data_IF_093619554188
#
_entry.id   IF_093619554188
#
_cell.length_a   1.000
_cell.length_b   1.000
_cell.length_c   1.000
_cell.angle_alpha   90.00
_cell.angle_beta   90.00
_cell.angle_gamma   90.00
#
_symmetry.space_group_name_H-M   'P 1'
#
loop_
_entity.id
_entity.type
_entity.pdbx_description
1 polymer ?
#
# COMPACT_ATOMS: atom_id res chain seq x y z
N UNK A 1 -31.68 -4.47 -41.98
CA UNK A 1 -31.42 -2.80 -41.06
C UNK A 1 -31.22 -2.81 -40.03
N UNK A 2 -30.45 -1.53 -39.84
CA UNK A 2 -30.10 -1.36 -38.32
C UNK A 2 -31.03 -1.15 -37.25
N UNK A 3 -30.67 -0.82 -36.25
CA UNK A 3 -29.97 -0.25 -34.96
C UNK A 3 -29.12 -1.75 -34.17
N UNK A 4 -27.78 -1.61 -34.72
CA UNK A 4 -26.91 -1.67 -33.35
C UNK A 4 -26.14 -1.16 -33.26
N UNK A 5 -26.81 0.20 -32.79
CA UNK A 5 -26.14 1.50 -31.94
C UNK A 5 -26.88 2.11 -30.86
N UNK A 6 -27.64 1.43 -29.87
CA UNK A 6 -27.57 2.22 -28.73
C UNK A 6 -26.84 2.32 -28.21
N UNK A 7 -26.24 3.21 -27.71
CA UNK A 7 -24.85 3.93 -26.95
C UNK A 7 -25.46 3.19 -25.93
N UNK A 8 -23.83 2.84 -25.35
CA UNK A 8 -23.99 1.67 -23.71
C UNK A 8 -24.85 2.21 -22.69
N UNK A 9 -25.96 2.27 -22.59
CA UNK A 9 -27.03 2.30 -21.73
C UNK A 9 -25.93 2.79 -20.52
N UNK A 10 -26.06 4.12 -20.19
CA UNK A 10 -25.46 4.63 -18.93
C UNK A 10 -25.79 3.31 -17.60
N UNK A 11 -24.39 2.73 -17.32
CA UNK A 11 -24.80 1.46 -16.53
C UNK A 11 -24.27 2.78 -15.31
N UNK A 12 -25.93 1.68 -14.16
CA UNK A 12 -25.63 2.31 -13.01
C UNK A 12 -24.70 1.87 -12.33
N UNK A 13 -23.74 3.23 -11.22
CA UNK A 13 -22.77 2.89 -10.89
C UNK A 13 -22.91 1.66 -9.85
N UNK A 14 -22.19 0.76 -10.71
CA UNK A 14 -22.14 -0.76 -9.55
C UNK A 14 -21.88 -0.42 -8.21
N UNK A 15 -22.90 -0.77 -7.41
CA UNK A 15 -22.45 -0.19 -5.71
C UNK A 15 -20.59 -0.74 -5.53
N UNK A 16 -20.73 -1.85 -6.30
CA UNK A 16 -19.25 -2.68 -5.93
C UNK A 16 -17.78 -2.21 -6.48
N UNK A 17 -18.63 -1.30 -7.67
CA UNK A 17 -16.75 -0.97 -8.43
C UNK A 17 -16.98 0.45 -7.58
N UNK A 18 -17.80 1.23 -6.86
CA UNK A 18 -17.48 2.12 -5.82
C UNK A 18 -16.95 1.94 -4.44
N UNK A 19 -17.26 0.72 -4.18
CA UNK A 19 -16.39 0.28 -3.07
C UNK A 19 -15.10 -0.27 -3.25
N UNK A 20 -14.70 -1.21 -4.81
CA UNK A 20 -13.39 -0.94 -4.74
C UNK A 20 -12.50 -0.26 -4.86
N UNK A 21 -13.16 1.04 -5.78
CA UNK A 21 -12.37 2.42 -5.78
C UNK A 21 -11.91 2.80 -4.70
N UNK A 22 -12.85 2.54 -3.49
CA UNK A 22 -12.76 3.67 -2.30
C UNK A 22 -11.30 2.55 -1.62
N UNK A 23 -11.50 1.41 -1.75
CA UNK A 23 -10.57 -0.01 -1.07
C UNK A 23 -9.10 0.75 -1.83
N UNK A 24 -9.08 0.69 -3.05
CA UNK A 24 -7.63 0.68 -3.69
C UNK A 24 -7.34 1.95 -3.71
N UNK A 25 -8.13 3.08 -3.74
CA UNK A 25 -6.84 4.29 -2.86
C UNK A 25 -6.15 4.53 -1.45
N UNK A 26 -7.16 3.53 -0.62
CA UNK A 26 -6.18 3.35 0.83
C UNK A 26 -5.58 2.71 0.61
N UNK A 27 -5.28 1.54 -0.47
CA UNK A 27 -4.20 0.21 -0.38
C UNK A 27 -2.85 1.64 -1.18
N UNK A 28 -3.50 1.89 -1.99
CA UNK A 28 -2.60 3.36 -2.40
C UNK A 28 -1.64 4.42 -2.09
N UNK A 29 -2.79 4.86 -1.30
CA UNK A 29 -2.27 5.87 0.14
C UNK A 29 -1.15 5.12 1.19
N UNK A 30 -1.67 4.43 1.11
CA UNK A 30 -0.60 3.38 2.69
C UNK A 30 0.91 2.88 1.89
N UNK A 31 0.52 2.84 0.78
CA UNK A 31 1.81 2.24 -0.15
C UNK A 31 2.58 3.55 -0.32
N UNK A 32 2.04 4.98 -0.96
CA UNK A 32 2.31 6.36 -0.98
C UNK A 32 2.81 6.60 0.44
N UNK A 33 2.39 6.30 1.78
CA UNK A 33 3.02 6.69 3.32
C UNK A 33 3.98 5.52 3.19
N UNK A 34 4.52 4.39 3.01
CA UNK A 34 5.37 3.74 3.53
C UNK A 34 6.92 4.10 2.41
N UNK A 35 5.88 4.58 0.92
CA UNK A 35 7.54 5.27 0.44
C UNK A 35 7.74 6.79 1.22
N UNK A 36 7.71 7.31 1.28
CA UNK A 36 7.24 8.64 2.20
C UNK A 36 7.99 8.31 3.54
N UNK A 37 8.00 7.19 4.10
CA UNK A 37 8.84 6.68 5.20
C UNK A 37 10.05 6.42 4.79
N UNK A 38 10.16 5.71 3.88
CA UNK A 38 11.38 5.03 3.31
C UNK A 38 12.23 5.87 2.74
N UNK A 39 11.85 7.09 1.74
CA UNK A 39 12.87 7.66 1.07
C UNK A 39 13.70 9.00 1.84
N UNK A 40 12.88 9.14 2.40
CA UNK A 40 13.62 10.24 3.94
C UNK A 40 14.79 9.95 4.87
N UNK A 41 13.49 8.56 5.76
CA UNK A 41 14.60 7.72 6.27
C UNK A 41 16.10 7.30 5.81
N UNK A 42 16.15 6.44 4.98
CA UNK A 42 17.27 6.43 4.23
C UNK A 42 18.20 7.35 3.71
N UNK A 43 17.47 8.50 3.25
CA UNK A 43 18.11 9.85 3.04
C UNK A 43 18.73 10.40 4.19
N UNK A 44 18.10 10.62 5.42
CA UNK A 44 18.87 10.99 6.83
C UNK A 44 19.79 10.14 7.06
N UNK A 45 19.78 8.98 7.08
CA UNK A 45 20.26 7.96 8.14
C UNK A 45 21.41 6.94 7.22
N UNK A 46 20.83 6.98 6.21
CA UNK A 46 22.09 6.53 5.12
C UNK A 46 22.95 7.15 4.85
N UNK A 47 23.29 8.49 4.73
CA UNK A 47 24.48 9.43 4.16
C UNK A 47 25.22 10.20 4.93
N UNK A 48 24.50 9.88 6.62
CA UNK A 48 25.98 10.75 7.47
C UNK A 48 27.03 10.23 7.06
N UNK A 49 28.30 11.20 6.81
CA UNK A 49 29.84 10.73 6.98
C UNK A 49 30.27 9.87 8.23
N UNK A 50 30.10 8.62 8.06
CA UNK A 50 30.56 7.74 8.99
C UNK A 50 31.70 7.61 9.07
N UNK A 51 32.35 8.62 10.32
CA UNK A 51 33.88 8.95 10.16
C UNK A 51 34.71 7.80 11.38
N UNK A 52 33.99 6.67 11.34
CA UNK A 52 34.46 5.24 11.45
C UNK A 52 33.40 3.88 10.85
N UNK A 53 33.91 3.37 9.95
CA UNK A 53 32.76 2.15 9.09
C UNK A 53 32.55 0.79 11.11
N UNK A 54 33.13 0.86 12.12
CA UNK A 54 32.81 0.39 13.32
C UNK A 54 32.03 0.82 13.93
N UNK A 55 31.06 1.54 13.95
CA UNK A 55 29.99 2.43 14.08
C UNK A 55 29.25 2.04 13.39
N UNK A 56 28.66 1.63 12.51
CA UNK A 56 28.04 0.92 11.54
C UNK A 56 27.46 -0.32 12.39
N UNK A 57 26.79 0.38 13.08
CA UNK A 57 25.53 -0.57 13.96
C UNK A 57 24.72 -1.58 12.83
N UNK A 58 25.19 -2.86 12.98
CA UNK A 58 24.26 -4.10 11.90
C UNK A 58 24.13 -4.62 12.46
N UNK A 59 22.05 -5.08 12.32
CA UNK A 59 21.90 -5.86 13.25
C UNK A 59 21.77 -7.35 11.51
N UNK A 60 21.96 -8.54 11.84
CA UNK A 60 22.05 -9.40 11.34
C UNK A 60 22.45 -9.22 10.31
N UNK A 61 23.65 -8.36 10.42
CA UNK A 61 24.40 -8.15 9.07
C UNK A 61 24.07 -7.52 7.84
N UNK A 62 22.87 -6.36 8.45
CA UNK A 62 22.12 -5.64 7.63
C UNK A 62 22.22 -4.65 8.11
N UNK A 63 22.92 -2.78 7.93
CA UNK A 63 22.71 -2.12 8.41
C UNK A 63 21.73 -1.28 9.27
N UNK A 64 21.74 -0.75 10.56
CA UNK A 64 19.89 -0.95 11.69
C UNK A 64 19.24 0.29 10.55
N UNK A 65 19.85 0.52 9.90
CA UNK A 65 19.34 1.89 9.53
C UNK A 65 18.64 1.23 8.30
N UNK A 66 18.61 0.94 7.17
CA UNK A 66 18.12 -0.42 6.53
C UNK A 66 16.82 -0.87 6.67
N UNK A 67 16.85 -1.49 8.38
CA UNK A 67 16.30 -1.81 9.46
C UNK A 67 15.12 -1.40 9.95
N UNK A 68 15.22 -0.15 10.25
CA UNK A 68 14.19 0.67 10.58
C UNK A 68 13.32 1.26 9.74
N UNK A 69 14.19 1.70 8.39
CA UNK A 69 14.15 2.07 7.25
C UNK A 69 12.84 1.89 6.31
N UNK A 70 13.02 0.38 6.10
CA UNK A 70 12.76 -0.49 5.25
C UNK A 70 11.57 -1.45 5.82
N UNK A 71 12.13 -2.30 7.12
CA UNK A 71 10.94 -3.17 7.41
C UNK A 71 10.37 -2.78 8.05
N UNK A 72 10.12 -1.73 9.03
CA UNK A 72 9.29 -1.22 9.56
C UNK A 72 7.82 -0.87 8.98
N UNK A 73 8.06 -0.27 7.62
CA UNK A 73 6.92 0.33 6.55
C UNK A 73 6.35 -1.38 6.37
N UNK A 74 7.16 -2.15 6.01
CA UNK A 74 7.00 -3.23 5.28
C UNK A 74 6.32 -4.01 6.26
N UNK A 75 6.18 -4.16 7.81
CA UNK A 75 5.24 -4.77 8.71
C UNK A 75 4.17 -4.24 8.93
N UNK A 76 4.39 -2.93 8.65
CA UNK A 76 3.28 -1.85 9.04
C UNK A 76 1.94 -1.83 7.97
N UNK A 77 2.72 -2.25 6.62
CA UNK A 77 2.12 -2.84 5.59
C UNK A 77 1.50 -4.02 5.61
N UNK A 78 1.96 -5.08 5.91
CA UNK A 78 1.33 -6.77 5.94
C UNK A 78 0.73 -6.70 6.60
N UNK A 79 0.41 -5.85 8.55
CA UNK A 79 -0.14 -5.59 9.45
C UNK A 79 -1.42 -4.87 9.11
N UNK A 80 -1.59 -3.83 7.81
CA UNK A 80 -2.31 -3.70 7.44
C UNK A 80 -3.24 -4.06 6.89
N UNK A 81 -2.81 -4.54 5.43
CA UNK A 81 -3.36 -5.86 4.59
C UNK A 81 -4.33 -6.89 5.49
N UNK A 82 -3.23 -7.27 6.42
CA UNK A 82 -3.77 -8.72 7.07
C UNK A 82 -5.55 -7.30 7.83
N UNK A 83 -5.10 -6.43 8.62
CA UNK A 83 -6.22 -5.84 9.38
C UNK A 83 -7.84 -5.54 7.99
N UNK A 84 -7.19 -5.08 7.13
CA UNK A 84 -8.13 -4.72 5.97
C UNK A 84 -8.71 -5.72 5.30
N UNK A 85 -7.96 -7.11 5.34
CA UNK A 85 -8.87 -8.07 4.88
C UNK A 85 -9.83 -8.66 5.46
N UNK A 86 -9.26 -8.79 7.02
CA UNK A 86 -10.16 -8.98 7.61
C UNK A 86 -11.57 -7.69 8.78
N UNK A 87 -11.43 -6.85 7.97
CA UNK A 87 -12.20 -5.85 8.83
C UNK A 87 -13.20 -4.71 7.93
N UNK A 88 -12.68 -5.05 6.40
CA UNK A 88 -13.03 -4.01 4.87
C UNK A 88 -13.32 -4.60 4.12
N UNK A 89 -12.81 -6.12 3.53
CA UNK A 89 -13.19 -6.92 3.00
C UNK A 89 -14.82 -7.09 3.30
N UNK A 90 -16.09 -6.44 3.25
CA UNK A 90 -17.20 -6.95 3.17
C UNK A 90 -17.55 -8.04 2.34
N UNK A 91 -18.19 -8.97 3.15
CA UNK A 91 -18.29 -9.93 1.96
C UNK A 91 -19.58 -9.51 1.36
N UNK A 92 -19.18 -9.27 0.20
CA UNK A 92 -20.46 -8.67 -0.80
C UNK A 92 -20.78 -9.60 -1.01
N UNK A 93 -22.12 -10.03 -0.33
CA UNK A 93 -23.10 -10.92 -0.73
C UNK A 93 -23.68 -11.24 -2.62
N UNK A 94 -22.98 -11.86 -2.77
CA UNK A 94 -23.18 -12.39 -4.64
C UNK A 94 -24.11 -12.65 -4.63
N UNK A 95 -25.45 -12.75 -4.04
CA UNK A 95 -26.81 -13.02 -3.99
C UNK A 95 -26.84 -12.13 -5.49
N UNK A 96 -26.77 -12.41 -6.00
CA UNK A 96 -27.64 -11.55 -7.45
C UNK A 96 -29.08 -12.79 -7.83
N UNK A 97 -29.70 -12.03 -7.19
CA UNK A 97 -31.41 -12.64 -7.64
C UNK A 97 -31.26 -11.98 -9.07
#
# INVERSE_FOLDING_TARGET
>A
MADSNSPPADRPDDPVFLHARREALVILGLWAAAMLWVVPYCYFFGYHPVENPEQLKTIIGIPDWVFWGVFVPWLVCCLFSFVFSFWLIQDDDLEAE
#
